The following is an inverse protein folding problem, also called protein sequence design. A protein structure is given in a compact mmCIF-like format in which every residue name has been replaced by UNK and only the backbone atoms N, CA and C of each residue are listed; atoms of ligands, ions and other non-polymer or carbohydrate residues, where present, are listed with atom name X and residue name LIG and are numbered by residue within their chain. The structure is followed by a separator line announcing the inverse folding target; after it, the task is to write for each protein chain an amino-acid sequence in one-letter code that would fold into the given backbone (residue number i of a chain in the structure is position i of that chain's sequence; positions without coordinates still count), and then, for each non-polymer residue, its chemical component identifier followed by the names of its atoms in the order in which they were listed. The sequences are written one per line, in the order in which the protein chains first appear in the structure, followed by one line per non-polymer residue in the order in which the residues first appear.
data_IF_150584262359
#
_entry.id   IF_150584262359
#
_cell.length_a   1.000
_cell.length_b   1.000
_cell.length_c   1.000
_cell.angle_alpha   90.00
_cell.angle_beta   90.00
_cell.angle_gamma   90.00
#
_symmetry.space_group_name_H-M   'P 1'
#
loop_
_entity.id
_entity.type
_entity.pdbx_description
1 polymer ?
#
# COMPACT_ATOMS: atom_id res chain seq x y z
N UNK A 1 41.68 -1.25 -17.41
CA UNK A 1 41.39 -0.37 -18.12
C UNK A 1 39.83 -0.27 -17.70
N UNK A 2 39.36 0.49 -16.98
CA UNK A 2 37.66 1.70 -16.62
C UNK A 2 36.96 0.52 -15.56
N UNK A 3 36.93 0.96 -14.59
CA UNK A 3 36.18 0.91 -13.56
C UNK A 3 34.86 2.32 -14.64
N UNK A 4 33.86 1.47 -15.01
CA UNK A 4 32.66 2.86 -14.87
C UNK A 4 31.80 2.01 -13.94
N UNK A 5 31.93 3.57 -12.66
CA UNK A 5 30.54 3.36 -12.17
C UNK A 5 29.08 3.42 -12.63
N UNK A 6 28.57 2.58 -12.00
CA UNK A 6 26.95 2.41 -12.45
C UNK A 6 26.39 3.34 -11.64
N UNK A 7 26.22 4.64 -12.42
CA UNK A 7 25.56 5.91 -11.72
C UNK A 7 24.16 5.42 -12.08
N UNK A 8 23.24 4.26 -11.61
CA UNK A 8 21.64 4.07 -11.58
C UNK A 8 21.26 5.34 -10.81
N UNK A 9 21.18 5.98 -12.31
CA UNK A 9 19.79 7.24 -11.66
C UNK A 9 18.79 6.59 -11.36
N UNK A 10 18.34 6.79 -10.05
CA UNK A 10 17.07 6.28 -9.76
C UNK A 10 16.30 6.65 -10.12
N UNK A 11 15.17 6.07 -11.02
CA UNK A 11 13.99 6.31 -11.49
C UNK A 11 13.04 7.48 -11.00
N UNK A 12 12.71 8.34 -11.80
CA UNK A 12 11.82 9.16 -10.70
C UNK A 12 10.40 8.16 -10.55
N UNK A 13 9.87 7.20 -10.89
CA UNK A 13 9.17 6.47 -10.57
C UNK A 13 9.12 6.02 -9.40
N UNK A 14 10.66 5.19 -8.94
CA UNK A 14 10.71 4.91 -7.36
C UNK A 14 10.68 5.69 -6.06
N UNK A 15 11.20 7.20 -6.64
CA UNK A 15 11.14 8.23 -5.40
C UNK A 15 9.64 8.71 -5.68
N UNK A 16 8.47 8.45 -6.23
CA UNK A 16 7.40 8.84 -6.84
C UNK A 16 6.45 7.57 -6.06
N UNK A 17 6.91 6.62 -5.90
CA UNK A 17 6.06 5.08 -5.35
C UNK A 17 6.54 5.67 -3.78
N UNK A 18 7.67 5.55 -3.46
CA UNK A 18 8.15 5.44 -2.25
C UNK A 18 7.77 6.76 -1.14
N UNK A 19 7.36 7.89 -1.76
CA UNK A 19 6.89 8.79 -1.28
C UNK A 19 5.29 9.10 -0.96
N UNK A 20 4.65 8.79 -2.21
CA UNK A 20 2.79 8.43 -1.87
C UNK A 20 2.80 7.34 -0.91
N UNK A 21 3.80 6.06 -0.96
CA UNK A 21 3.56 5.25 0.38
C UNK A 21 4.23 6.05 1.85
N UNK A 22 5.04 6.57 1.79
CA UNK A 22 5.37 7.51 3.04
C UNK A 22 4.30 8.32 3.66
N UNK A 23 3.97 8.95 2.10
CA UNK A 23 2.45 10.00 3.09
C UNK A 23 1.18 8.98 3.09
N UNK A 24 1.06 8.17 2.60
CA UNK A 24 0.08 6.83 2.92
C UNK A 24 0.43 6.43 4.56
N UNK A 25 1.78 5.72 4.84
CA UNK A 25 1.24 5.64 6.20
C UNK A 25 1.29 6.53 7.31
N UNK A 26 2.01 7.82 6.91
CA UNK A 26 1.80 8.77 8.00
C UNK A 26 0.32 9.38 7.88
N UNK A 27 -0.40 9.31 7.19
CA UNK A 27 -2.15 9.68 7.14
C UNK A 27 -2.50 8.36 7.99
N UNK A 28 -2.17 7.20 7.67
CA UNK A 28 -2.88 5.94 8.29
C UNK A 28 -2.00 5.84 9.59
N UNK A 29 -1.05 6.49 10.26
CA UNK A 29 -0.73 6.62 11.41
C UNK A 29 -1.75 7.67 12.54
N UNK A 30 -2.31 9.06 11.33
CA UNK A 30 -2.61 10.06 11.87
C UNK A 30 -4.42 9.10 12.15
N UNK A 31 -4.85 8.34 11.14
CA UNK A 31 -6.49 7.58 11.36
C UNK A 31 -6.40 6.73 12.63
N UNK A 32 -5.31 5.53 12.37
CA UNK A 32 -5.08 4.63 13.33
C UNK A 32 -4.78 5.27 14.90
N UNK A 33 -3.92 6.23 14.98
CA UNK A 33 -4.11 6.92 16.17
C UNK A 33 -5.10 7.66 16.71
N UNK A 34 -6.07 8.35 15.95
CA UNK A 34 -7.16 8.63 16.19
C UNK A 34 -8.61 7.82 17.26
N UNK A 35 -8.48 6.68 16.47
CA UNK A 35 -9.16 5.54 16.77
C UNK A 35 -8.89 5.24 18.07
N UNK A 36 -7.21 4.82 18.19
CA UNK A 36 -7.04 4.09 19.69
C UNK A 36 -7.04 5.07 20.57
N UNK A 37 -6.94 6.32 20.57
CA UNK A 37 -7.03 7.37 21.10
C UNK A 37 -8.66 8.30 21.44
N UNK A 38 -9.38 7.35 21.42
CA UNK A 38 -11.02 8.30 20.74
C UNK A 38 -11.15 9.50 20.82
N UNK A 39 -10.42 9.83 19.51
CA UNK A 39 -10.40 11.32 19.36
C UNK A 39 -11.91 11.32 18.39
N UNK A 40 -12.42 12.80 18.36
CA UNK A 40 -13.70 12.66 17.88
C UNK A 40 -13.63 12.58 16.30
N UNK A 41 -14.60 11.93 15.83
CA UNK A 41 -15.12 11.70 14.53
C UNK A 41 -15.02 13.30 13.77
N UNK A 42 -15.30 14.05 14.24
CA UNK A 42 -14.64 15.28 12.85
C UNK A 42 -13.57 15.72 12.48
N UNK A 43 -13.00 15.30 13.89
CA UNK A 43 -11.01 15.55 13.68
C UNK A 43 -10.93 14.39 12.60
N UNK A 44 -11.13 13.33 12.95
CA UNK A 44 -10.79 12.62 12.03
C UNK A 44 -11.13 12.69 10.70
N UNK A 45 -11.87 13.20 10.19
CA UNK A 45 -12.63 13.73 8.58
C UNK A 45 -11.05 13.83 7.75
N UNK A 46 -9.97 14.48 8.27
CA UNK A 46 -8.74 15.10 7.70
C UNK A 46 -8.17 13.76 7.57
N UNK A 47 -7.66 13.00 8.49
CA UNK A 47 -7.09 12.03 8.71
C UNK A 47 -7.50 11.31 7.51
N UNK A 48 -8.72 10.85 7.73
CA UNK A 48 -9.52 9.72 7.22
C UNK A 48 -9.53 9.89 5.00
N UNK A 49 -9.69 11.34 4.45
CA UNK A 49 -9.60 11.93 3.48
C UNK A 49 -7.59 12.04 2.80
N UNK A 50 -7.17 12.01 4.18
CA UNK A 50 -5.57 11.44 3.37
C UNK A 50 -5.50 9.90 3.40
N UNK A 51 -5.35 9.25 4.36
CA UNK A 51 -5.36 7.70 4.03
C UNK A 51 -6.37 7.67 3.06
N UNK A 52 -7.44 7.67 2.34
CA UNK A 52 -8.31 7.19 0.99
C UNK A 52 -7.03 7.75 -0.22
N UNK A 53 -7.54 9.12 -0.03
CA UNK A 53 -6.85 9.95 -0.84
C UNK A 53 -5.65 8.96 -1.23
N UNK A 54 -4.52 8.92 -0.22
CA UNK A 54 -3.44 8.70 -0.87
C UNK A 54 -3.24 6.97 -1.08
N UNK A 55 -4.05 6.17 -0.51
CA UNK A 55 -3.88 4.93 -0.97
C UNK A 55 -4.88 4.75 -2.38
N UNK A 56 -5.80 5.51 -2.78
CA UNK A 56 -6.34 5.77 -4.27
C UNK A 56 -5.26 6.11 -5.30
N UNK A 57 -4.74 6.77 -4.47
CA UNK A 57 -3.29 7.53 -5.16
C UNK A 57 -2.40 6.61 -5.88
N UNK A 58 -1.53 5.67 -4.68
CA UNK A 58 -0.75 4.44 -4.62
C UNK A 58 -1.72 3.69 -5.62
N UNK A 59 -2.62 3.07 -5.45
CA UNK A 59 -3.52 2.30 -6.62
C UNK A 59 -3.46 2.74 -7.62
N UNK A 60 -4.03 3.51 -8.29
CA UNK A 60 -3.99 4.17 -9.63
C UNK A 60 -2.49 4.31 -10.47
N UNK A 61 -1.71 5.18 -9.35
CA UNK A 61 -0.24 4.23 -9.88
C UNK A 61 0.70 3.01 -9.99
N UNK A 62 -0.06 2.41 -9.28
CA UNK A 62 0.28 0.90 -9.78
C UNK A 62 -0.56 0.66 -10.91
N UNK A 63 -1.24 0.79 -11.17
CA UNK A 63 -2.27 0.10 -11.84
C UNK A 63 -1.79 0.86 -13.89
N UNK A 64 -1.61 1.91 -12.94
CA UNK A 64 -0.86 2.82 -14.61
C UNK A 64 0.42 2.37 -15.06
N UNK A 65 0.95 2.08 -14.19
CA UNK A 65 2.65 1.42 -14.27
C UNK A 65 2.71 0.17 -14.76
N UNK A 66 1.93 -0.47 -13.99
CA UNK A 66 1.92 -1.82 -14.11
C UNK A 66 0.45 -2.62 -14.05
N UNK A 67 -0.37 -3.40 -15.30
CA UNK A 67 -2.03 -3.63 -14.93
C UNK A 67 -1.68 -4.72 -14.36
N UNK A 68 -0.81 -5.81 -14.83
CA UNK A 68 -0.54 -7.27 -14.49
C UNK A 68 -0.43 -7.05 -12.23
N UNK A 69 -0.56 -5.97 -11.91
CA UNK A 69 -0.41 -5.60 -10.66
C UNK A 69 -1.74 -6.24 -10.06
N UNK A 70 -2.79 -6.06 -10.96
CA UNK A 70 -4.59 -6.55 -10.76
C UNK A 70 -4.55 -7.87 -10.21
N UNK A 71 -3.62 -8.80 -11.08
CA UNK A 71 -3.62 -9.87 -10.82
C UNK A 71 -2.69 -10.80 -9.99
N UNK A 72 -1.61 -9.68 -9.10
CA UNK A 72 -0.67 -10.16 -8.46
C UNK A 72 -0.53 -10.59 -6.83
N UNK A 73 -0.34 -11.39 -6.17
CA UNK A 73 -0.34 -11.09 -4.74
C UNK A 73 -0.49 -9.92 -3.96
N UNK A 74 0.36 -9.17 -4.76
CA UNK A 74 0.34 -7.34 -4.23
C UNK A 74 -0.88 -6.73 -4.69
N UNK A 75 -0.99 -7.09 -5.45
CA UNK A 75 -3.07 -5.69 -5.88
C UNK A 75 -3.93 -6.80 -5.27
N UNK A 76 -3.77 -8.08 -4.78
CA UNK A 76 -4.84 -8.94 -3.98
C UNK A 76 -4.78 -8.83 -2.61
N UNK A 77 -3.75 -8.36 -1.87
CA UNK A 77 -3.62 -7.72 -0.37
C UNK A 77 -3.97 -6.28 -0.61
N UNK A 78 -3.41 -5.54 -1.90
CA UNK A 78 -4.14 -4.40 -1.47
C UNK A 78 -5.57 -4.18 -1.61
N UNK A 79 -6.53 -4.96 -2.44
CA UNK A 79 -7.67 -5.42 -2.20
C UNK A 79 -8.19 -5.85 -0.75
N UNK A 80 -8.00 -6.20 -0.79
CA UNK A 80 -8.01 -7.17 0.62
C UNK A 80 -8.07 -5.69 2.04
N UNK A 81 -6.80 -5.23 2.15
CA UNK A 81 -7.05 -4.13 2.96
C UNK A 81 -8.21 -2.52 3.03
N UNK A 82 -8.16 -2.86 1.59
CA UNK A 82 -9.64 -1.90 0.94
C UNK A 82 -11.12 -2.44 1.46
N UNK A 83 -10.87 -3.95 1.22
CA UNK A 83 -12.45 -4.61 1.90
C UNK A 83 -12.34 -4.51 3.03
N UNK A 84 -11.35 -4.45 3.97
CA UNK A 84 -11.23 -4.11 5.31
C UNK A 84 -11.78 -3.02 5.94
N UNK A 85 -11.13 -2.37 5.19
CA UNK A 85 -11.58 -0.34 5.83
C UNK A 85 -12.67 -0.56 5.64
N UNK A 86 -13.41 -1.19 4.26
CA UNK A 86 -14.99 -1.08 3.84
C UNK A 86 -15.68 -1.82 5.07
N UNK A 87 -14.98 -2.87 5.34
CA UNK A 87 -15.63 -3.45 6.58
C UNK A 87 -15.56 -2.57 8.26
N UNK A 88 -14.88 -2.31 8.23
CA UNK A 88 -14.86 -1.07 9.35
C UNK A 88 -15.49 -0.01 10.28
N UNK A 89 -15.95 -0.10 8.90
CA UNK A 89 -17.38 1.11 9.20
C UNK A 89 -18.50 0.22 9.63
N UNK A 90 -18.80 -1.03 9.16
CA UNK A 90 -19.93 -1.96 9.98
C UNK A 90 -19.52 -1.98 11.20
N UNK A 91 -18.20 -2.27 11.90
CA UNK A 91 -17.67 -2.78 12.85
C UNK A 91 -17.14 -2.19 13.62
N UNK A 92 -17.36 -0.83 14.33
CA UNK A 92 -17.09 0.36 14.83
C UNK A 92 -16.25 -0.30 16.26
N UNK A 93 -16.57 -1.61 17.11
CA UNK A 93 -16.25 -1.55 18.13
C UNK A 93 -14.52 -2.62 18.12
N UNK A 94 -14.72 -3.11 16.21
CA UNK A 94 -13.88 -3.83 16.01
C UNK A 94 -12.72 -2.90 15.38
N UNK A 95 -12.99 -1.52 15.11
CA UNK A 95 -12.37 -0.79 13.77
C UNK A 95 -10.79 -0.97 14.00
N UNK A 96 -10.53 -0.55 15.73
CA UNK A 96 -8.62 -0.74 16.10
C UNK A 96 -8.14 -1.72 15.76
N UNK A 97 -8.56 -3.15 15.85
CA UNK A 97 -8.24 -4.20 15.47
C UNK A 97 -8.46 -4.63 13.73
N UNK A 98 -9.69 -4.42 13.02
CA UNK A 98 -9.63 -4.18 11.51
C UNK A 98 -8.18 -3.42 10.74
N UNK A 99 -8.06 -2.44 11.67
CA UNK A 99 -6.72 -1.53 11.35
C UNK A 99 -5.48 -1.88 11.20
N UNK A 100 -5.75 -2.55 12.74
CA UNK A 100 -4.09 -3.27 12.75
C UNK A 100 -3.62 -4.59 12.52
N UNK A 101 -4.63 -5.10 12.14
CA UNK A 101 -4.36 -6.11 10.57
C UNK A 101 -4.74 -5.72 9.49
N UNK A 102 -5.01 -4.75 8.68
CA UNK A 102 -4.66 -3.65 7.69
C UNK A 102 -2.87 -4.12 7.70
N UNK A 103 -2.45 -3.21 8.78
CA UNK A 103 -1.37 -2.51 9.07
C UNK A 103 0.06 -3.93 8.69
N UNK A 104 -0.09 -4.92 9.69
CA UNK A 104 0.04 -6.33 9.51
C UNK A 104 0.60 -6.76 8.18
N UNK A 105 -0.73 -6.83 7.39
CA UNK A 105 -0.57 -7.34 6.16
C UNK A 105 0.12 -6.37 5.46
N UNK A 106 0.16 -5.12 5.49
CA UNK A 106 1.03 -4.16 4.76
C UNK A 106 2.32 -4.64 5.22
N UNK A 107 3.38 -4.79 6.38
CA UNK A 107 4.04 -4.97 6.76
C UNK A 107 4.52 -6.44 6.68
N UNK A 108 4.24 -7.52 6.33
CA UNK A 108 4.21 -8.86 5.83
C UNK A 108 4.51 -8.40 4.30
N UNK A 109 3.51 -7.97 3.53
CA UNK A 109 3.74 -7.78 1.82
C UNK A 109 5.03 -7.14 1.28
N UNK A 110 5.53 -5.97 2.00
CA UNK A 110 6.40 -5.63 2.01
C UNK A 110 8.04 -5.72 2.46
N UNK A 111 7.79 -6.93 3.63
CA UNK A 111 9.35 -7.85 3.41
C UNK A 111 9.40 -8.92 3.05
N UNK A 112 8.50 -9.12 2.02
CA UNK A 112 8.09 -10.52 1.66
C UNK A 112 8.97 -10.46 0.44
N UNK A 113 9.04 -11.59 -0.06
CA UNK A 113 10.33 -11.81 -0.84
C UNK A 113 9.77 -11.21 -2.65
N UNK A 114 10.37 -10.98 -3.47
CA UNK A 114 10.05 -10.62 -4.61
C UNK A 114 9.15 -11.89 -5.44
N UNK A 115 9.69 -12.55 -5.25
CA UNK A 115 8.98 -14.11 -6.02
C UNK A 115 7.59 -14.10 -5.45
N UNK A 116 7.03 -14.25 -3.93
CA UNK A 116 6.11 -14.08 -4.03
C UNK A 116 5.15 -12.82 -3.77
N UNK A 117 5.42 -11.34 -3.71
CA UNK A 117 4.72 -10.15 -4.49
C UNK A 117 4.72 -10.44 -5.62
N UNK A 118 5.57 -10.60 -6.83
CA UNK A 118 5.44 -10.49 -7.85
C UNK A 118 4.38 -11.70 -8.89
N UNK A 119 4.32 -12.90 -8.07
CA UNK A 119 3.48 -14.18 -8.27
C UNK A 119 2.46 -13.53 -8.43
N UNK A 120 1.58 -14.00 -10.02
CA UNK A 120 0.59 -14.06 -10.35
C UNK A 120 -0.59 -15.07 -10.35
N UNK A 121 -1.06 -15.44 -9.36
CA UNK A 121 -2.09 -16.37 -8.93
C UNK A 121 -2.43 -16.94 -10.26
N UNK A 122 -3.26 -16.21 -10.86
CA UNK A 122 -3.99 -16.71 -12.38
C UNK A 122 -3.21 -17.69 -13.06
N UNK A 123 -2.07 -17.40 -13.51
CA UNK A 123 -1.28 -17.61 -14.86
C UNK A 123 0.06 -18.66 -13.91
N UNK A 124 0.42 -19.01 -12.75
CA UNK A 124 1.16 -19.86 -12.12
C UNK A 124 2.49 -19.40 -11.91
N UNK A 125 3.18 -17.96 -12.56
CA UNK A 125 4.38 -18.16 -12.78
C UNK A 125 4.57 -15.99 -12.27
N UNK A 126 5.85 -15.95 -12.30
CA UNK A 126 6.62 -14.87 -11.52
C UNK A 126 6.66 -13.73 -12.73
N UNK A 127 5.71 -12.69 -12.34
CA UNK A 127 5.75 -12.06 -13.94
C UNK A 127 6.44 -10.60 -13.34
N UNK A 128 7.80 -10.54 -13.43
CA UNK A 128 8.43 -9.67 -13.12
C UNK A 128 7.98 -7.85 -13.56
N UNK A 129 7.05 -7.65 -13.17
CA UNK A 129 6.54 -6.20 -14.15
C UNK A 129 7.96 -5.14 -14.16
N UNK A 130 8.31 -5.30 -15.25
CA UNK A 130 9.82 -4.76 -15.89
C UNK A 130 10.20 -3.71 -14.95
N UNK A 131 11.54 -3.68 -14.17
CA UNK A 131 12.24 -2.79 -13.36
C UNK A 131 12.40 -1.51 -14.54
N UNK A 132 11.60 -0.59 -14.72
CA UNK A 132 11.16 0.49 -14.84
C UNK A 132 10.54 2.05 -14.07
#
# INVERSE_FOLDING_TARGET
MADAPYARGMSHSRWLRTSLRTLHLIAFGAFYGGHVFHVDDQALIPALVAVVGTGIAFLLFEVWRAPVFLVQVRGLVTYSKVALLFASYGFPDHQVAILTVIAIMGSLVSHAPASIRYYALFRGEVIDSGKG
#
